data_IF_800888941986
#
_entry.id   IF_800888941986
#
_cell.length_a   1.000
_cell.length_b   1.000
_cell.length_c   1.000
_cell.angle_alpha   90.00
_cell.angle_beta   90.00
_cell.angle_gamma   90.00
#
_symmetry.space_group_name_H-M   'P 1'
#
loop_
_entity.id
_entity.type
_entity.pdbx_description
1 polymer ?
#
# COMPACT_ATOMS: atom_id res chain seq x y z
N UNK A 1 -26.78 1.44 23.08
CA UNK A 1 -26.21 2.68 22.15
C UNK A 1 -25.35 3.26 22.65
N UNK A 2 -25.25 3.32 24.29
CA UNK A 2 -24.46 3.95 24.65
C UNK A 2 -23.18 3.79 24.63
N UNK A 3 -23.11 2.46 24.60
CA UNK A 3 -21.67 1.81 24.82
C UNK A 3 -20.51 1.78 22.90
N UNK A 4 -21.36 2.26 22.02
CA UNK A 4 -20.36 2.55 20.85
C UNK A 4 -20.23 3.45 20.87
N UNK A 5 -20.90 5.19 21.30
CA UNK A 5 -20.43 5.99 21.33
C UNK A 5 -19.72 6.48 22.36
N UNK A 6 -19.56 5.83 23.44
CA UNK A 6 -18.69 5.78 24.52
C UNK A 6 -16.98 5.32 24.01
N UNK A 7 -17.03 4.14 23.39
CA UNK A 7 -15.74 3.37 22.42
C UNK A 7 -15.40 4.46 21.39
N UNK A 8 -16.12 5.51 20.45
CA UNK A 8 -16.13 6.17 19.69
C UNK A 8 -15.02 7.48 20.35
N UNK A 9 -15.69 8.03 21.28
CA UNK A 9 -15.22 9.19 22.06
C UNK A 9 -13.80 8.93 22.91
N UNK A 10 -13.68 7.97 23.27
CA UNK A 10 -12.44 7.20 24.00
C UNK A 10 -11.15 7.56 22.96
N UNK A 11 -11.71 6.53 22.22
CA UNK A 11 -10.73 6.61 20.90
C UNK A 11 -10.35 8.51 20.01
N UNK A 12 -11.02 8.85 20.40
CA UNK A 12 -10.72 10.34 20.04
C UNK A 12 -10.38 11.06 21.01
N UNK A 13 -10.41 10.32 21.99
CA UNK A 13 -9.11 11.28 23.22
C UNK A 13 -7.70 11.00 23.36
N UNK A 14 -7.45 9.72 22.29
CA UNK A 14 -6.43 9.04 22.14
C UNK A 14 -5.24 10.52 21.63
N UNK A 15 -6.02 11.09 20.87
CA UNK A 15 -5.66 11.84 19.78
C UNK A 15 -5.29 13.73 19.71
N UNK A 16 -6.15 13.92 21.22
CA UNK A 16 -5.96 15.10 21.90
C UNK A 16 -5.00 15.83 22.43
N UNK A 17 -3.68 14.94 22.43
CA UNK A 17 -2.51 15.75 22.99
C UNK A 17 -1.51 16.48 21.85
N UNK A 18 -1.68 17.72 22.25
CA UNK A 18 -0.96 19.07 21.35
C UNK A 18 0.52 18.30 21.14
N UNK A 19 0.78 17.65 20.05
CA UNK A 19 2.00 16.75 19.66
C UNK A 19 1.71 15.70 19.01
N UNK A 20 0.54 14.86 19.02
CA UNK A 20 0.38 13.45 18.72
C UNK A 20 -0.29 13.46 17.73
N UNK A 21 -0.70 14.84 17.11
CA UNK A 21 -1.38 14.82 15.93
C UNK A 21 -0.97 13.77 14.44
N UNK A 22 0.22 13.79 14.27
CA UNK A 22 1.06 13.29 13.10
C UNK A 22 0.82 11.54 13.60
N UNK A 23 0.95 11.11 14.82
CA UNK A 23 1.14 9.85 15.07
C UNK A 23 -0.59 9.02 15.52
N UNK A 24 -1.47 9.58 15.61
CA UNK A 24 -2.92 9.31 15.63
C UNK A 24 -3.41 8.91 13.36
N UNK A 25 -2.55 10.12 12.88
CA UNK A 25 -3.02 9.60 11.23
C UNK A 25 -2.52 8.27 11.06
N UNK A 26 -0.99 7.91 11.32
CA UNK A 26 -0.43 7.17 10.85
C UNK A 26 -1.12 5.81 11.22
N UNK A 27 -1.56 5.92 12.42
CA UNK A 27 -2.14 4.66 13.40
C UNK A 27 -3.53 3.70 13.05
N UNK A 28 -4.22 5.22 12.28
CA UNK A 28 -5.45 4.97 11.45
C UNK A 28 -5.33 4.46 9.82
N UNK A 29 -4.19 5.12 9.36
CA UNK A 29 -3.80 4.40 8.03
C UNK A 29 -3.48 2.99 7.81
N UNK A 30 -2.72 2.89 8.81
CA UNK A 30 -2.37 1.15 9.01
C UNK A 30 -3.58 -0.05 8.93
N UNK A 31 -4.67 0.63 9.83
CA UNK A 31 -5.68 -0.09 10.15
C UNK A 31 -6.43 -0.37 9.21
N UNK A 32 -6.61 1.11 8.63
CA UNK A 32 -7.25 0.91 7.25
C UNK A 32 -6.80 -0.29 5.97
N UNK A 33 -5.37 0.26 6.13
CA UNK A 33 -4.69 -0.55 5.53
C UNK A 33 -4.85 -2.34 5.30
N UNK A 34 -5.41 -2.72 6.42
CA UNK A 34 -5.39 -4.14 7.02
C UNK A 34 -7.02 -4.50 6.74
N UNK A 35 -7.86 -3.72 6.80
CA UNK A 35 -9.15 -4.21 6.66
C UNK A 35 -9.36 -4.43 5.13
N UNK A 36 -9.00 -3.33 4.36
CA UNK A 36 -8.71 -3.18 3.00
C UNK A 36 -8.76 -4.75 2.50
N UNK A 37 -7.21 -5.13 3.22
CA UNK A 37 -6.22 -6.28 2.76
C UNK A 37 -7.21 -7.81 3.20
N UNK A 38 -7.91 -7.65 4.37
CA UNK A 38 -9.35 -8.47 4.19
C UNK A 38 -10.00 -8.98 3.03
N UNK A 39 -10.51 -7.61 2.94
CA UNK A 39 -11.67 -7.94 2.33
C UNK A 39 -11.47 -7.71 0.52
N UNK A 40 -9.99 -7.71 0.48
CA UNK A 40 -9.74 -7.78 -0.81
C UNK A 40 -9.59 -8.81 -1.64
N UNK A 41 -11.01 -8.77 -3.00
CA UNK A 41 -10.90 -9.71 -4.29
C UNK A 41 -10.26 -9.48 -5.72
N UNK A 42 -10.24 -8.10 -6.15
CA UNK A 42 -9.55 -8.06 -7.11
C UNK A 42 -8.84 -6.60 -7.26
N UNK A 43 -7.89 -5.81 -8.38
CA UNK A 43 -7.93 -4.75 -7.78
C UNK A 43 -9.11 -3.58 -8.44
N UNK A 44 -9.19 -2.82 -7.42
CA UNK A 44 -10.06 -1.70 -7.77
C UNK A 44 -9.91 -0.59 -8.75
N UNK A 45 -11.18 -0.53 -9.33
CA UNK A 45 -10.80 0.97 -10.40
C UNK A 45 -10.05 1.99 -9.55
N UNK A 46 -9.17 2.13 -10.48
CA UNK A 46 -8.23 3.24 -10.42
C UNK A 46 -8.46 4.59 -11.71
N UNK A 47 -8.82 5.64 -10.74
CA UNK A 47 -9.24 6.73 -11.76
C UNK A 47 -8.00 7.61 -12.36
N UNK A 48 -6.83 7.28 -11.87
CA UNK A 48 -5.66 7.80 -13.03
C UNK A 48 -5.43 7.23 -13.98
N UNK A 49 -5.90 5.68 -14.19
CA UNK A 49 -6.13 5.06 -15.04
C UNK A 49 -7.46 4.27 -15.51
N UNK A 50 -8.16 5.10 -16.64
CA UNK A 50 -9.72 5.13 -16.35
C UNK A 50 -9.51 4.61 -18.04
N UNK A 51 -8.77 4.35 -18.64
CA UNK A 51 -8.81 3.53 -20.26
C UNK A 51 -8.61 2.13 -20.19
N UNK A 52 -8.87 1.10 -21.44
CA UNK A 52 -9.01 -0.20 -21.57
C UNK A 52 -7.79 -0.65 -21.29
N UNK A 53 -6.42 0.65 -22.12
CA UNK A 53 -4.88 0.39 -21.67
C UNK A 53 -4.34 0.23 -20.23
N UNK A 54 -4.44 -0.80 -19.45
CA UNK A 54 -3.93 -0.99 -17.91
C UNK A 54 -2.41 -1.29 -17.93
N UNK A 55 -1.39 -1.36 -19.23
CA UNK A 55 -0.30 -1.20 -18.76
C UNK A 55 0.68 -0.27 -18.04
N UNK A 56 0.60 1.01 -17.78
CA UNK A 56 0.43 1.90 -17.05
C UNK A 56 0.23 1.53 -15.53
N UNK A 57 -0.59 0.79 -15.38
CA UNK A 57 -1.49 0.68 -13.94
C UNK A 57 -0.61 -0.09 -13.31
N UNK A 58 -0.19 -1.52 -14.19
CA UNK A 58 0.75 -2.20 -13.77
C UNK A 58 1.87 -2.41 -13.08
N UNK A 59 2.38 -1.26 -14.44
CA UNK A 59 3.90 -1.11 -14.33
C UNK A 59 3.94 0.07 -12.79
N UNK A 60 3.03 0.97 -12.77
CA UNK A 60 3.39 1.75 -11.38
C UNK A 60 3.08 1.49 -10.05
N UNK A 61 2.15 0.12 -10.01
CA UNK A 61 2.14 -0.12 -8.91
C UNK A 61 3.59 -1.76 -8.59
N UNK A 62 3.98 -2.21 -9.41
CA UNK A 62 5.02 -2.95 -9.47
C UNK A 62 6.36 -1.85 -8.59
N UNK A 63 6.68 -0.86 -9.46
CA UNK A 63 7.48 0.40 -9.01
C UNK A 63 7.10 0.96 -7.57
N UNK A 64 5.81 1.39 -7.31
CA UNK A 64 5.61 1.58 -6.24
C UNK A 64 6.06 0.89 -4.71
N UNK A 65 5.25 -0.86 -5.32
CA UNK A 65 5.96 -1.74 -4.05
C UNK A 65 7.32 -2.02 -3.98
N UNK A 66 8.13 -1.72 -4.84
CA UNK A 66 9.46 -1.81 -4.55
C UNK A 66 10.12 -0.79 -3.96
N UNK A 67 9.44 0.48 -4.19
CA UNK A 67 10.02 1.71 -3.79
C UNK A 67 9.49 2.13 -2.17
N UNK A 68 8.15 1.17 -1.68
CA UNK A 68 7.80 1.04 -0.17
C UNK A 68 8.75 0.52 0.38
N UNK A 69 8.79 -1.29 -0.46
CA UNK A 69 9.59 -1.77 0.66
C UNK A 69 10.86 -1.49 1.18
N UNK A 70 11.58 -0.61 -0.31
CA UNK A 70 12.85 -0.01 0.05
C UNK A 70 13.11 0.53 0.91
N UNK A 71 12.02 1.58 0.75
CA UNK A 71 11.74 2.58 2.00
C UNK A 71 11.62 2.39 3.23
N UNK A 72 11.07 1.00 3.43
CA UNK A 72 10.45 0.55 4.57
C UNK A 72 11.77 0.01 5.39
N UNK A 73 12.41 -0.67 4.61
CA UNK A 73 13.71 -1.60 4.74
C UNK A 73 14.69 -0.81 5.23
N UNK A 74 15.31 0.36 4.57
CA UNK A 74 15.84 1.28 4.62
C UNK A 74 15.49 1.92 6.53
N UNK A 75 14.68 2.04 6.56
CA UNK A 75 13.74 2.70 7.96
C UNK A 75 13.79 1.89 8.83
N UNK A 76 13.59 0.31 8.82
CA UNK A 76 13.85 -0.97 10.04
C UNK A 76 12.20 -0.75 9.86
N UNK A 77 11.38 0.14 9.30
CA UNK A 77 9.81 -0.45 9.10
C UNK A 77 8.97 -1.82 8.87
N UNK A 78 7.37 -1.85 9.23
CA UNK A 78 7.31 -2.74 8.64
C UNK A 78 6.60 -2.78 6.98
N UNK A 79 7.09 -3.69 6.39
CA UNK A 79 6.51 -3.97 4.96
C UNK A 79 5.63 -4.27 4.55
N UNK A 80 4.39 -4.44 6.24
CA UNK A 80 2.89 -4.93 5.65
C UNK A 80 1.72 -3.56 5.44
N UNK A 81 2.77 -2.90 5.46
CA UNK A 81 2.23 -0.98 5.15
C UNK A 81 2.32 -1.15 2.93
N UNK A 82 2.88 -2.18 3.00
CA UNK A 82 3.41 -1.89 1.09
C UNK A 82 2.46 -2.91 0.33
N UNK A 83 2.10 -4.23 1.11
CA UNK A 83 1.22 -5.23 1.16
C UNK A 83 -0.26 -4.58 -0.19
N UNK A 84 -0.60 -3.52 0.13
CA UNK A 84 -1.78 -3.29 -0.92
C UNK A 84 -1.08 -3.36 -2.30
N UNK A 85 -0.56 -2.76 -2.64
CA UNK A 85 0.34 -2.32 -3.77
C UNK A 85 0.82 -3.87 -4.17
N UNK A 86 1.38 -4.87 -3.44
CA UNK A 86 1.93 -6.14 -4.05
C UNK A 86 0.22 -7.00 -4.56
N UNK A 87 -0.41 -6.82 -3.77
CA UNK A 87 -1.43 -7.68 -4.11
C UNK A 87 -2.21 -6.86 -5.56
N UNK A 88 -2.28 -5.75 -5.84
CA UNK A 88 -2.58 -4.96 -7.01
C UNK A 88 -1.98 -5.04 -8.11
N UNK A 89 -0.16 -5.22 -8.16
CA UNK A 89 0.23 -5.54 -9.26
C UNK A 89 0.35 -6.60 -9.73
N UNK A 90 0.12 -8.20 -8.32
CA UNK A 90 -0.36 -9.41 -8.67
C UNK A 90 -1.50 -9.87 -9.34
N UNK A 91 -2.43 -8.75 -9.32
CA UNK A 91 -3.75 -9.37 -10.01
C UNK A 91 -4.02 -8.53 -10.96
N UNK A 92 -3.30 -7.53 -11.89
CA UNK A 92 -2.82 -6.75 -12.98
C UNK A 92 -2.12 -7.17 -13.89
N UNK A 93 -0.45 -7.41 -13.23
CA UNK A 93 0.33 -7.56 -14.20
C UNK A 93 0.64 -9.01 -14.79
N UNK A 94 0.99 -9.03 -16.03
CA UNK A 94 0.85 -10.95 -16.73
C UNK A 94 2.05 -11.22 -15.93
N UNK A 95 2.06 -12.46 -15.27
CA UNK A 95 3.56 -13.48 -14.08
C UNK A 95 4.66 -12.77 -15.24
N UNK A 96 4.66 -13.65 -16.79
CA UNK A 96 5.65 -13.15 -17.42
C UNK A 96 6.49 -12.03 -17.19
N UNK A 97 5.76 -10.81 -17.14
CA UNK A 97 6.12 -9.39 -16.97
C UNK A 97 7.25 -9.08 -15.70
N UNK A 98 6.65 -9.82 -14.75
CA UNK A 98 6.83 -9.37 -13.52
C UNK A 98 8.08 -10.43 -13.04
N UNK A 99 8.09 -11.41 -13.63
CA UNK A 99 9.50 -12.70 -13.17
C UNK A 99 10.35 -11.87 -14.45
N UNK A 100 10.64 -11.30 -15.41
CA UNK A 100 11.23 -10.74 -16.43
C UNK A 100 12.00 -9.37 -15.63
N UNK A 101 11.08 -8.70 -14.88
CA UNK A 101 11.58 -7.40 -14.48
C UNK A 101 12.32 -7.72 -12.87
N UNK A 102 11.60 -8.82 -12.45
CA UNK A 102 12.18 -9.42 -10.89
C UNK A 102 14.18 -9.88 -11.37
N UNK A 103 13.98 -10.47 -12.45
CA UNK A 103 15.44 -11.14 -12.97
C UNK A 103 16.21 -10.32 -13.49
N UNK A 104 15.95 -8.83 -14.06
CA UNK A 104 16.70 -7.83 -14.41
C UNK A 104 16.86 -6.88 -12.96
N UNK A 105 16.15 -6.29 -12.35
CA UNK A 105 16.04 -6.50 -10.57
C UNK A 105 17.20 -6.60 -10.30
N UNK A 106 17.15 -8.34 -9.86
CA UNK A 106 18.34 -8.76 -9.47
C UNK A 106 20.02 -8.61 -10.22
N UNK A 107 19.59 -8.33 -11.50
CA UNK A 107 20.85 -8.55 -12.55
C UNK A 107 21.33 -7.14 -12.34
N UNK A 108 20.44 -5.62 -11.40
CA UNK A 108 20.75 -4.42 -11.47
C UNK A 108 20.87 -3.90 -12.84
N UNK A 109 20.11 -4.54 -14.21
CA UNK A 109 19.99 -3.64 -15.41
C UNK A 109 18.19 -3.13 -15.54
N UNK A 110 17.40 -2.90 -14.28
CA UNK A 110 16.38 -2.85 -14.12
C UNK A 110 16.06 -0.98 -14.77
N UNK A 111 15.25 -0.80 -15.73
CA UNK A 111 14.89 0.74 -16.61
C UNK A 111 14.42 2.07 -15.51
N UNK A 112 13.19 0.96 -14.33
CA UNK A 112 12.62 2.25 -13.64
C UNK A 112 13.68 2.42 -11.99
N UNK A 113 13.86 3.40 -11.60
CA UNK A 113 14.09 4.33 -10.61
C UNK A 113 13.40 3.18 -9.44
N UNK A 114 13.87 2.97 -8.71
CA UNK A 114 12.87 2.03 -7.38
C UNK A 114 14.00 2.68 -6.47
#
# INVERSE_FOLDING_TARGET
MEQATQAYWLQQQSCKSVGQHLACRISNMAEDIKTKIKNYRTAPFDSRFPNQNQTRNCWQNYLDFHRCEKAMTAKGGDVSVCEWYRRVYKSLCPISWVSAWDDRRAEGMFPGKI
#
